data_IF_635162389845
#
_entry.id   IF_635162389845
#
_cell.length_a   1.000
_cell.length_b   1.000
_cell.length_c   1.000
_cell.angle_alpha   90.00
_cell.angle_beta   90.00
_cell.angle_gamma   90.00
#
_symmetry.space_group_name_H-M   'P 1'
#
loop_
_entity.id
_entity.type
_entity.pdbx_description
1 polymer ?
#
# COMPACT_ATOMS: atom_id res chain seq x y z
N UNK A 1 -12.90 27.31 4.29
CA UNK A 1 -14.08 26.44 4.14
C UNK A 1 -13.49 25.33 3.59
N UNK A 2 -12.82 24.41 3.73
CA UNK A 2 -11.74 23.47 2.33
C UNK A 2 -12.83 22.30 2.02
N UNK A 3 -12.97 22.02 0.98
CA UNK A 3 -14.01 21.34 0.08
C UNK A 3 -13.89 19.83 0.61
N UNK A 4 -15.08 19.60 0.52
CA UNK A 4 -15.75 18.20 0.30
C UNK A 4 -14.34 16.97 0.59
N UNK A 5 -14.66 16.19 1.74
CA UNK A 5 -13.38 15.03 1.96
C UNK A 5 -14.59 13.88 2.42
N UNK A 6 -15.78 13.90 1.71
CA UNK A 6 -16.83 13.40 1.95
C UNK A 6 -16.90 12.37 0.42
N UNK A 7 -16.08 11.22 0.75
CA UNK A 7 -15.76 9.89 -0.09
C UNK A 7 -15.37 10.24 -1.48
N UNK A 8 -13.91 10.49 -1.60
CA UNK A 8 -13.24 10.08 -2.31
C UNK A 8 -12.91 9.23 -2.61
N UNK A 9 -13.83 7.99 -3.57
CA UNK A 9 -13.78 6.51 -4.02
C UNK A 9 -11.93 6.00 -4.29
N UNK A 10 -11.69 5.50 -3.26
CA UNK A 10 -10.49 4.93 -3.99
C UNK A 10 -10.28 4.01 -5.10
N UNK A 11 -9.27 4.75 -5.55
CA UNK A 11 -9.07 4.36 -7.13
C UNK A 11 -7.89 3.30 -7.21
N UNK A 12 -8.02 1.70 -7.27
CA UNK A 12 -7.08 0.68 -7.38
C UNK A 12 -6.21 0.48 -8.72
N UNK A 13 -6.58 1.06 -9.74
CA UNK A 13 -6.20 1.13 -10.89
C UNK A 13 -4.83 1.94 -11.39
N UNK A 14 -5.16 3.67 -9.93
CA UNK A 14 -4.45 4.68 -10.40
C UNK A 14 -3.15 4.54 -9.69
N UNK A 15 -1.85 4.71 -10.65
CA UNK A 15 -0.20 4.81 -9.92
C UNK A 15 -0.26 5.36 -8.61
N UNK A 16 1.04 4.11 -8.16
CA UNK A 16 0.89 4.47 -6.80
C UNK A 16 2.65 4.90 -6.74
N UNK A 17 2.59 5.42 -5.51
CA UNK A 17 3.94 5.40 -5.17
C UNK A 17 4.46 5.52 -3.99
N UNK A 18 5.38 4.11 -3.53
CA UNK A 18 5.91 3.44 -2.11
C UNK A 18 7.31 3.83 -1.69
N UNK A 19 7.07 4.41 -0.49
CA UNK A 19 7.88 5.05 0.00
C UNK A 19 8.31 4.30 1.14
N UNK A 20 9.64 3.41 1.10
CA UNK A 20 9.77 2.66 2.57
C UNK A 20 10.76 3.04 3.88
N UNK A 21 10.70 3.29 4.73
CA UNK A 21 11.57 3.84 5.42
C UNK A 21 12.65 2.87 5.71
N UNK A 22 13.76 2.54 4.83
CA UNK A 22 15.19 2.11 5.51
C UNK A 22 15.51 2.08 6.62
N UNK A 23 15.13 2.36 7.87
CA UNK A 23 16.14 2.35 8.99
C UNK A 23 16.59 0.84 9.66
N UNK A 24 18.36 0.77 9.40
CA UNK A 24 18.64 -0.05 10.10
C UNK A 24 19.99 1.02 11.37
N UNK A 25 19.20 0.57 12.58
CA UNK A 25 19.82 2.08 13.70
C UNK A 25 21.07 1.61 13.64
N UNK A 26 21.83 3.20 13.64
CA UNK A 26 22.99 3.38 13.55
C UNK A 26 23.33 3.52 11.65
N UNK A 27 22.30 3.79 10.58
CA UNK A 27 23.07 4.04 9.12
C UNK A 27 21.80 5.07 9.12
N UNK A 28 22.32 6.28 8.24
CA UNK A 28 21.96 7.76 7.71
C UNK A 28 20.28 6.67 6.79
N UNK A 29 19.01 7.20 7.25
CA UNK A 29 17.84 6.78 6.32
C UNK A 29 17.87 6.88 5.12
N UNK A 30 18.10 5.91 4.59
CA UNK A 30 17.78 5.60 3.35
C UNK A 30 16.37 5.01 2.86
N UNK A 31 15.60 5.65 2.24
CA UNK A 31 14.29 5.84 1.68
C UNK A 31 14.34 5.32 0.81
N UNK A 32 13.49 4.07 0.51
CA UNK A 32 13.83 3.00 -0.57
C UNK A 32 12.07 4.06 -1.51
N UNK A 33 12.46 4.23 -2.28
CA UNK A 33 11.31 4.60 -3.12
C UNK A 33 11.07 3.36 -4.66
N UNK A 34 9.54 3.14 -4.31
CA UNK A 34 9.13 2.12 -5.70
C UNK A 34 8.08 2.87 -6.11
N UNK A 35 8.04 3.05 -7.86
CA UNK A 35 6.52 3.09 -7.94
C UNK A 35 5.96 2.11 -8.91
N UNK A 36 4.86 2.37 -8.95
CA UNK A 36 3.65 0.76 -9.33
C UNK A 36 2.89 1.24 -10.09
N UNK A 37 2.35 0.99 -11.07
CA UNK A 37 1.47 0.79 -12.33
C UNK A 37 -0.09 1.57 -11.27
N UNK A 38 -0.36 0.67 -10.54
CA UNK A 38 -1.62 0.12 -9.74
C UNK A 38 -1.26 0.24 -8.35
N UNK A 39 -2.13 1.06 -7.64
CA UNK A 39 -2.10 1.02 -6.33
C UNK A 39 -2.82 -0.43 -5.73
N UNK A 40 -3.83 -1.31 -6.41
CA UNK A 40 -3.59 -2.37 -5.45
C UNK A 40 -2.67 -3.10 -5.90
N UNK A 41 -1.37 -3.29 -6.55
CA UNK A 41 -0.12 -3.85 -7.00
C UNK A 41 0.96 -3.04 -5.68
N UNK A 42 0.74 -1.72 -5.28
CA UNK A 42 1.55 -1.16 -4.57
C UNK A 42 0.91 -1.67 -2.63
N UNK A 43 -0.59 -1.82 -2.41
CA UNK A 43 -0.78 -2.37 -1.32
C UNK A 43 -0.51 -3.51 -1.02
N UNK A 44 -0.73 -4.82 -2.17
CA UNK A 44 -0.50 -6.15 -1.63
C UNK A 44 1.14 -6.01 -1.70
N UNK A 45 2.21 -5.40 -2.66
CA UNK A 45 3.39 -5.38 -2.13
C UNK A 45 4.12 -5.08 -0.15
N UNK A 46 3.48 -3.99 -0.04
CA UNK A 46 3.28 -3.54 1.55
C UNK A 46 2.87 -4.48 2.27
N UNK A 47 1.70 -5.48 2.01
CA UNK A 47 1.13 -6.08 2.88
C UNK A 47 1.30 -7.40 3.06
N UNK A 48 2.33 -8.06 1.70
CA UNK A 48 2.66 -9.40 2.15
C UNK A 48 4.18 -9.22 1.30
N UNK A 49 4.64 -8.56 0.42
CA UNK A 49 6.49 -8.74 0.45
C UNK A 49 7.02 -7.90 1.40
N UNK A 50 6.68 -6.71 2.23
CA UNK A 50 7.49 -5.84 3.27
C UNK A 50 7.51 -6.71 4.48
N UNK A 51 8.45 -6.66 5.20
CA UNK A 51 8.91 -7.33 6.76
C UNK A 51 7.88 -6.61 7.02
N UNK A 52 7.90 -6.67 8.48
CA UNK A 52 7.10 -6.24 9.62
C UNK A 52 7.79 -4.63 9.92
N UNK A 53 8.82 -5.18 10.08
CA UNK A 53 9.74 -3.63 10.26
C UNK A 53 9.73 -3.09 10.00
N UNK A 54 9.95 -2.78 8.49
CA UNK A 54 9.86 -1.69 7.45
C UNK A 54 8.36 -1.14 6.91
N UNK A 55 7.31 -2.18 7.47
CA UNK A 55 5.72 -1.87 6.62
C UNK A 55 5.38 -0.83 7.71
N UNK A 56 5.82 -1.12 8.75
CA UNK A 56 4.96 0.91 10.05
C UNK A 56 5.60 1.78 9.24
N UNK A 57 6.72 1.94 8.77
CA UNK A 57 7.56 3.27 8.14
C UNK A 57 7.43 3.34 6.75
N UNK A 58 6.16 2.80 6.15
CA UNK A 58 5.72 2.76 4.95
C UNK A 58 4.86 3.93 4.60
N UNK A 59 4.39 4.79 3.88
CA UNK A 59 3.94 5.09 2.91
C UNK A 59 3.24 5.18 1.75
N UNK A 60 2.37 5.29 1.38
CA UNK A 60 2.34 5.28 -0.25
C UNK A 60 1.21 6.33 -0.38
N UNK A 61 2.02 7.28 -1.51
CA UNK A 61 0.82 7.98 -2.64
C UNK A 61 0.30 7.60 -3.66
N UNK A 62 -1.08 7.81 -4.11
CA UNK A 62 -1.64 7.66 -5.25
C UNK A 62 -2.86 9.39 -5.13
N UNK A 63 -2.35 9.22 -6.74
CA UNK A 63 -2.70 10.82 -6.82
C UNK A 63 -2.84 11.67 -6.03
N UNK A 64 -1.74 11.81 -5.58
CA UNK A 64 -1.36 13.25 -4.10
C UNK A 64 -1.70 12.84 -3.13
N UNK A 65 -2.05 11.99 -2.71
CA UNK A 65 -3.23 11.30 -1.50
C UNK A 65 -1.96 10.37 -0.86
N UNK A 66 -1.66 10.78 0.52
CA UNK A 66 -0.93 9.87 1.11
C UNK A 66 -1.65 8.68 2.09
N UNK A 67 -1.68 7.72 1.68
CA UNK A 67 -2.03 6.71 3.09
C UNK A 67 -0.77 6.19 3.40
N UNK A 68 -0.96 5.83 5.32
CA UNK A 68 0.02 5.54 6.26
C UNK A 68 -0.72 3.81 5.98
N UNK A 69 0.48 2.93 6.89
CA UNK A 69 0.31 1.66 7.28
C UNK A 69 -0.88 1.24 7.66
N UNK A 70 -1.82 2.27 8.57
CA UNK A 70 -2.95 1.97 8.74
C UNK A 70 -4.43 1.52 7.78
N UNK A 71 -4.08 3.22 7.04
CA UNK A 71 -5.24 3.38 5.76
C UNK A 71 -4.36 1.78 4.67
N UNK A 72 -3.76 1.68 4.09
CA UNK A 72 -3.17 1.13 3.54
C UNK A 72 -3.66 -0.66 3.96
N UNK A 73 -3.60 -0.63 4.94
CA UNK A 73 -4.31 -2.50 5.31
C UNK A 73 -5.37 -2.06 5.36
N UNK A 74 -6.56 -1.10 5.53
CA UNK A 74 -7.53 -1.18 5.63
C UNK A 74 -8.49 -1.38 4.22
N UNK A 75 -7.52 -0.94 3.12
CA UNK A 75 -7.72 -0.99 1.68
C UNK A 75 -7.51 -2.01 0.92
N UNK A 76 -6.61 -2.82 2.24
CA UNK A 76 -6.11 -4.44 1.40
C UNK A 76 -7.39 -4.98 2.12
N UNK A 77 -7.96 -4.88 3.63
CA UNK A 77 -8.69 -6.04 3.82
C UNK A 77 -10.05 -5.74 3.32
N UNK A 78 -10.48 -4.40 2.83
CA UNK A 78 -11.57 -4.45 1.87
C UNK A 78 -12.14 -4.95 0.68
N UNK A 79 -13.16 -5.91 0.95
CA UNK A 79 -13.80 -6.33 -0.44
C UNK A 79 -13.59 -5.56 -1.93
N UNK A 80 -13.61 -4.43 -1.56
CA UNK A 80 -13.18 -4.05 -2.72
C UNK A 80 -12.04 -3.81 -3.38
N UNK A 81 -10.64 -4.39 -3.12
CA UNK A 81 -9.78 -5.11 -3.46
C UNK A 81 -9.40 -5.92 -4.27
N UNK A 82 -9.04 -5.57 -5.72
CA UNK A 82 -9.24 -6.27 -6.76
C UNK A 82 -8.12 -7.26 -7.30
N UNK A 83 -7.25 -7.40 -6.21
CA UNK A 83 -6.38 -8.71 -6.15
C UNK A 83 -6.72 -9.72 -5.62
N UNK A 84 -6.49 -10.60 -5.89
CA UNK A 84 -6.38 -12.30 -4.83
C UNK A 84 -4.89 -11.86 -3.81
N UNK A 85 -5.57 -12.02 -2.61
CA UNK A 85 -4.52 -11.67 -1.64
C UNK A 85 -4.35 -13.53 -1.47
N UNK A 86 -3.04 -13.49 -0.94
CA UNK A 86 -1.78 -14.80 -1.01
C UNK A 86 -2.17 -15.49 0.16
N UNK A 87 -3.46 -15.93 0.13
CA UNK A 87 -4.14 -17.14 0.81
C UNK A 87 -5.59 -17.36 0.42
N UNK A 88 -6.08 -16.69 -0.50
CA UNK A 88 -7.01 -17.17 -1.61
C UNK A 88 -7.16 -17.36 -2.70
N UNK A 89 -5.74 -18.37 -3.06
CA UNK A 89 -5.47 -19.17 -4.00
C UNK A 89 -5.42 -20.72 -3.85
N UNK A 90 -6.18 -20.70 -2.91
CA UNK A 90 -6.83 -22.31 -2.75
C UNK A 90 -8.06 -22.59 -2.21
N UNK A 91 -8.32 -22.76 -4.01
CA UNK A 91 -9.78 -23.49 -4.65
C UNK A 91 -9.80 -23.13 -5.85
N UNK A 92 -9.09 -23.46 -6.68
CA UNK A 92 -9.18 -24.94 -7.65
C UNK A 92 -8.41 -25.32 -8.35
N UNK A 93 -7.68 -26.47 -7.66
CA UNK A 93 -6.96 -27.51 -7.78
C UNK A 93 -7.93 -29.15 -7.94
N UNK A 94 -8.41 -29.44 -8.92
CA UNK A 94 -8.98 -30.65 -9.19
C UNK A 94 -8.54 -31.53 -8.77
#
# INVERSE_FOLDING_TARGET
MRADSTMETFRYADPAEVYVANGIKGRRNNMAYRRFETAAKAIRFIVEDLPSSRRVGTVMEVNERRHYHQEIRALYDSEAFPLPKQGDDVEDAA
#
